data_IF_550712061715
#
_entry.id   IF_550712061715
#
_cell.length_a   1.000
_cell.length_b   1.000
_cell.length_c   1.000
_cell.angle_alpha   90.00
_cell.angle_beta   90.00
_cell.angle_gamma   90.00
#
_symmetry.space_group_name_H-M   'P 1'
#
loop_
_entity.id
_entity.type
_entity.pdbx_description
1 polymer ?
#
# COMPACT_ATOMS: atom_id res chain seq x y z
N UNK A 1 15.52 -17.63 -8.90
CA UNK A 1 13.98 -18.05 -9.50
C UNK A 1 13.13 -17.24 -8.98
N UNK A 2 12.56 -16.55 -9.78
CA UNK A 2 11.18 -15.84 -9.14
C UNK A 2 10.53 -16.00 -8.60
N UNK A 3 9.58 -15.57 -7.83
CA UNK A 3 8.39 -16.07 -6.80
C UNK A 3 6.91 -16.00 -7.75
N UNK A 4 6.15 -17.06 -7.45
CA UNK A 4 5.31 -17.07 -8.22
C UNK A 4 3.96 -15.95 -8.48
N UNK A 5 4.30 -15.15 -7.06
CA UNK A 5 3.68 -14.36 -6.85
C UNK A 5 4.33 -12.88 -7.62
N UNK A 6 5.78 -12.46 -7.61
CA UNK A 6 6.66 -11.63 -8.75
C UNK A 6 6.46 -11.53 -9.90
N UNK A 7 6.14 -13.50 -10.12
CA UNK A 7 5.72 -13.12 -11.57
C UNK A 7 4.30 -13.16 -11.88
N UNK A 8 3.04 -13.14 -11.19
CA UNK A 8 2.23 -12.76 -11.63
C UNK A 8 1.74 -10.73 -11.51
N UNK A 9 2.70 -9.81 -10.62
CA UNK A 9 2.48 -9.28 -11.04
C UNK A 9 3.73 -8.44 -12.05
N UNK A 10 4.74 -8.74 -12.78
CA UNK A 10 5.16 -9.01 -13.90
C UNK A 10 4.53 -8.95 -15.00
N UNK A 11 3.84 -10.36 -14.99
CA UNK A 11 2.59 -10.41 -15.90
C UNK A 11 1.62 -9.29 -16.13
N UNK A 12 0.99 -8.73 -14.93
CA UNK A 12 0.28 -7.29 -14.74
C UNK A 12 0.59 -6.02 -15.99
N UNK A 13 2.02 -5.79 -15.13
CA UNK A 13 2.64 -4.79 -16.02
C UNK A 13 3.28 -5.00 -17.35
N UNK A 14 3.83 -6.56 -17.60
CA UNK A 14 3.98 -6.52 -19.07
C UNK A 14 3.04 -6.68 -20.16
N UNK A 15 1.92 -7.24 -19.78
CA UNK A 15 0.54 -7.57 -20.32
C UNK A 15 -0.24 -6.41 -20.55
N UNK A 16 0.20 -4.76 -19.61
CA UNK A 16 -0.86 -3.95 -19.53
C UNK A 16 -2.18 -4.04 -19.15
N UNK A 17 -2.48 -5.52 -18.28
CA UNK A 17 -3.41 -6.13 -17.49
C UNK A 17 -4.45 -4.30 -17.29
N UNK A 18 -3.69 -3.93 -16.27
CA UNK A 18 -4.46 -3.16 -15.65
C UNK A 18 -4.59 -1.50 -16.16
N UNK A 19 -3.45 -1.39 -17.18
CA UNK A 19 -3.46 -0.24 -17.60
C UNK A 19 -2.24 0.54 -17.00
N UNK A 20 -1.33 0.17 -16.66
CA UNK A 20 -0.29 0.32 -15.52
C UNK A 20 -0.53 -0.37 -14.45
N UNK A 21 -0.42 0.63 -13.16
CA UNK A 21 -0.46 0.09 -11.85
C UNK A 21 -2.89 0.50 -11.57
N UNK A 22 -3.08 -0.07 -12.73
CA UNK A 22 -4.56 0.43 -12.23
C UNK A 22 -5.33 1.73 -11.73
N UNK A 23 -6.69 1.69 -11.94
CA UNK A 23 -7.38 3.08 -11.63
C UNK A 23 -6.86 3.65 -9.92
N UNK A 24 -6.62 2.53 -9.06
CA UNK A 24 -6.03 3.57 -7.57
C UNK A 24 -4.94 4.29 -7.99
N UNK A 25 -3.95 4.17 -9.13
CA UNK A 25 -2.82 5.02 -9.06
C UNK A 25 -2.84 6.60 -10.34
N UNK A 26 -4.61 6.63 -11.30
CA UNK A 26 -4.53 7.72 -11.94
C UNK A 26 -5.08 8.67 -10.98
N UNK A 27 -4.78 9.78 -11.60
CA UNK A 27 -4.52 11.03 -10.42
C UNK A 27 -6.20 11.95 -10.09
N UNK A 28 -6.71 11.61 -11.41
CA UNK A 28 -8.28 12.33 -11.93
C UNK A 28 -9.41 11.32 -10.66
N UNK A 29 -8.92 9.92 -10.43
CA UNK A 29 -9.88 9.20 -9.48
C UNK A 29 -9.45 9.26 -7.68
N UNK A 30 -8.09 9.53 -7.89
CA UNK A 30 -7.40 9.87 -6.60
C UNK A 30 -6.79 11.01 -5.85
N UNK A 31 -7.66 12.44 -6.36
CA UNK A 31 -7.08 13.29 -6.08
C UNK A 31 -7.59 13.72 -4.80
N UNK A 32 -8.59 13.32 -4.46
CA UNK A 32 -8.93 13.56 -3.01
C UNK A 32 -8.28 12.96 -1.87
N UNK A 33 -7.58 11.86 -2.20
CA UNK A 33 -6.32 11.25 -1.20
C UNK A 33 -5.53 11.48 -1.17
N UNK A 34 -4.53 12.13 -2.30
CA UNK A 34 -3.56 12.86 -2.72
C UNK A 34 -3.31 14.24 -2.10
N UNK A 35 -4.53 14.93 -1.88
CA UNK A 35 -4.94 16.02 -1.21
C UNK A 35 -5.16 15.37 0.40
N UNK A 36 -5.39 14.91 0.77
CA UNK A 36 -5.74 14.33 2.32
C UNK A 36 -4.16 13.90 2.66
N UNK A 37 -3.78 13.03 1.87
CA UNK A 37 -2.31 12.78 2.15
C UNK A 37 -1.50 13.85 2.54
N UNK A 38 -1.45 14.67 1.67
CA UNK A 38 -0.51 15.93 1.84
C UNK A 38 -0.97 16.84 3.07
N UNK A 39 -1.84 16.73 3.41
CA UNK A 39 -2.25 17.49 5.06
C UNK A 39 -1.99 16.58 6.05
N UNK A 40 -2.09 15.36 5.90
CA UNK A 40 -1.62 14.52 6.92
C UNK A 40 -0.44 14.56 7.28
N UNK A 41 0.28 14.16 6.46
CA UNK A 41 1.75 14.26 6.17
C UNK A 41 2.23 15.57 6.59
N UNK A 42 1.81 16.89 6.24
CA UNK A 42 2.14 18.12 7.05
C UNK A 42 1.94 18.38 8.37
N UNK A 43 0.69 17.82 8.79
CA UNK A 43 -0.65 18.52 10.12
C UNK A 43 0.46 17.30 11.54
N UNK A 44 0.94 15.84 10.54
CA UNK A 44 1.89 14.85 11.74
C UNK A 44 3.20 15.11 11.54
N UNK A 45 3.78 16.18 10.99
CA UNK A 45 5.53 16.50 11.27
C UNK A 45 5.99 14.99 10.14
N UNK A 46 5.65 14.42 9.64
CA UNK A 46 6.30 13.16 8.77
C UNK A 46 7.03 13.43 7.69
N UNK A 47 7.99 13.23 7.99
CA UNK A 47 9.21 13.47 7.93
C UNK A 47 10.32 11.93 6.45
N UNK A 48 9.78 10.91 6.83
CA UNK A 48 9.64 9.80 6.07
C UNK A 48 8.61 8.74 5.60
N UNK A 49 8.73 8.81 4.47
CA UNK A 49 7.46 7.35 3.93
C UNK A 49 8.18 6.15 3.61
N UNK A 50 7.38 5.08 3.91
CA UNK A 50 7.74 4.15 3.00
C UNK A 50 6.50 3.39 2.52
N UNK A 51 6.41 3.26 1.11
CA UNK A 51 5.10 3.05 0.43
C UNK A 51 5.40 1.69 0.16
N UNK A 52 4.77 0.35 0.23
CA UNK A 52 4.32 -1.23 0.17
C UNK A 52 3.41 -1.31 -1.02
N UNK A 53 4.17 -1.77 -2.18
CA UNK A 53 3.51 -2.12 -3.85
C UNK A 53 3.49 -0.60 -3.89
N UNK A 54 4.57 -0.16 -4.47
CA UNK A 54 4.32 1.18 -4.86
C UNK A 54 4.16 1.36 -6.51
N UNK A 55 4.16 0.53 -7.44
CA UNK A 55 3.55 0.36 -8.75
C UNK A 55 4.47 1.20 -9.49
N UNK A 56 3.70 1.83 -10.08
CA UNK A 56 5.13 2.88 -11.60
C UNK A 56 4.63 3.46 -11.39
N UNK A 57 4.45 4.68 -9.85
CA UNK A 57 4.82 5.61 -9.24
C UNK A 57 3.61 6.62 -9.60
N UNK A 58 3.04 5.90 -10.88
CA UNK A 58 1.96 7.25 -11.69
C UNK A 58 1.06 7.69 -10.38
N UNK A 59 0.45 7.86 -9.40
CA UNK A 59 -0.41 9.04 -8.29
C UNK A 59 0.50 9.72 -7.55
N UNK A 60 1.72 8.40 -6.97
CA UNK A 60 2.99 9.35 -5.74
C UNK A 60 3.86 10.66 -6.88
N UNK A 61 4.03 10.20 -7.69
CA UNK A 61 5.05 11.37 -8.42
C UNK A 61 3.98 12.87 -8.94
N UNK A 62 2.89 12.91 -8.04
CA UNK A 62 2.40 14.53 -8.03
C UNK A 62 2.17 14.70 -6.70
N UNK A 63 2.61 14.20 -5.85
CA UNK A 63 2.58 14.13 -4.47
C UNK A 63 4.32 15.22 -4.08
N UNK A 64 4.03 16.40 -3.41
CA UNK A 64 5.11 17.33 -2.89
C UNK A 64 6.11 16.72 -1.92
N UNK A 65 7.00 16.11 -2.02
CA UNK A 65 8.31 15.83 -1.26
C UNK A 65 9.21 16.73 -0.83
N UNK A 66 8.52 17.85 -0.90
CA UNK A 66 9.73 19.01 -0.21
C UNK A 66 10.04 18.61 1.29
N UNK A 67 11.13 18.51 1.47
CA UNK A 67 11.62 18.09 3.08
C UNK A 67 11.38 16.89 3.61
N UNK A 68 10.74 15.65 2.77
CA UNK A 68 10.43 14.76 2.91
C UNK A 68 11.18 13.31 2.06
N UNK A 69 11.91 12.59 2.73
CA UNK A 69 12.51 11.03 2.41
C UNK A 69 11.18 10.45 1.69
N UNK A 70 10.99 9.31 0.60
CA UNK A 70 10.58 8.12 0.36
C UNK A 70 10.98 7.11 -0.41
N UNK A 71 10.37 6.11 0.08
CA UNK A 71 11.01 5.01 -0.34
C UNK A 71 9.79 4.10 -0.66
N UNK A 72 9.67 3.98 -2.06
CA UNK A 72 8.81 3.29 -2.75
C UNK A 72 9.56 1.59 -3.09
N UNK A 73 8.44 0.64 -2.78
CA UNK A 73 9.06 -0.73 -2.56
C UNK A 73 8.24 -1.54 -3.29
N UNK A 74 8.19 -2.27 -4.23
CA UNK A 74 7.57 -3.14 -5.16
C UNK A 74 8.22 -4.27 -5.50
N UNK A 75 7.42 -5.44 -5.96
CA UNK A 75 7.75 -7.00 -6.05
C UNK A 75 7.93 -6.56 -7.55
N UNK A 76 7.47 -5.99 -8.45
CA UNK A 76 7.51 -6.03 -10.12
C UNK A 76 9.23 -5.30 -10.40
N UNK A 77 10.46 -6.22 -10.37
CA UNK A 77 11.42 -5.54 -10.65
C UNK A 77 11.48 -4.71 -12.14
N UNK A 78 11.08 -5.08 -13.41
CA UNK A 78 11.14 -4.21 -14.11
C UNK A 78 10.15 -2.60 -13.89
N UNK A 79 9.43 -2.71 -13.09
CA UNK A 79 8.63 -1.59 -12.67
C UNK A 79 9.52 -0.83 -11.80
N UNK A 80 10.16 -1.11 -11.10
CA UNK A 80 11.48 -0.43 -10.07
C UNK A 80 12.67 -0.25 -10.26
N UNK A 81 12.72 -0.98 -11.65
CA UNK A 81 14.14 -0.33 -12.69
C UNK A 81 13.59 0.91 -13.45
N UNK A 82 12.30 0.80 -13.81
CA UNK A 82 11.54 2.19 -14.65
C UNK A 82 11.59 3.40 -13.90
N UNK A 83 11.29 3.01 -12.73
CA UNK A 83 11.28 4.26 -11.46
C UNK A 83 12.26 4.81 -10.79
N UNK A 84 13.27 3.62 -10.73
CA UNK A 84 14.97 4.07 -10.86
C UNK A 84 14.93 5.21 -11.84
N UNK A 85 14.97 4.58 -13.29
CA UNK A 85 15.55 5.27 -14.22
C UNK A 85 14.76 6.72 -14.33
N UNK A 86 13.57 7.08 -13.95
CA UNK A 86 12.91 8.32 -14.16
C UNK A 86 12.56 9.38 -13.10
N UNK A 87 12.08 8.54 -11.69
CA UNK A 87 11.86 9.43 -10.25
C UNK A 87 12.76 9.40 -9.90
N UNK A 88 14.03 8.32 -9.91
CA UNK A 88 15.18 8.55 -8.58
C UNK A 88 15.64 10.07 -8.01
N UNK A 89 15.86 10.54 -7.14
CA UNK A 89 16.10 11.53 -6.62
C UNK A 89 16.82 11.33 -5.20
N UNK A 90 17.61 12.30 -4.82
CA UNK A 90 18.27 11.92 -3.25
C UNK A 90 17.56 11.49 -2.10
N UNK A 91 16.44 12.12 -2.28
CA UNK A 91 15.42 12.17 -0.96
C UNK A 91 14.57 10.92 -1.57
N UNK A 92 14.16 10.57 -3.01
CA UNK A 92 12.95 9.31 -3.50
C UNK A 92 13.91 8.03 -4.11
N UNK A 93 13.82 7.34 -3.51
CA UNK A 93 14.23 6.05 -3.92
C UNK A 93 13.52 4.90 -4.49
N UNK A 94 13.74 3.68 -4.75
CA UNK A 94 12.76 2.52 -5.23
C UNK A 94 13.59 1.22 -5.23
N UNK A 95 13.17 0.28 -4.25
CA UNK A 95 13.75 -0.47 -4.33
C UNK A 95 12.49 -1.93 -4.32
N UNK A 96 13.56 -3.30 -5.24
CA UNK A 96 12.61 -4.28 -5.75
C UNK A 96 12.79 -5.62 -4.13
N UNK A 97 11.78 -5.43 -3.58
CA UNK A 97 11.50 -6.32 -2.50
C UNK A 97 9.79 -6.82 -2.55
N UNK A 98 9.57 -8.04 -2.14
CA UNK A 98 8.79 -8.65 -2.09
C UNK A 98 8.25 -8.13 -0.32
N UNK A 99 6.76 -7.33 -0.54
CA UNK A 99 5.97 -6.61 1.38
C UNK A 99 5.82 -7.65 2.21
N UNK A 100 5.82 -8.98 1.63
CA UNK A 100 5.38 -10.14 2.84
C UNK A 100 6.49 -10.38 3.58
N UNK A 101 8.07 -10.67 2.93
CA UNK A 101 8.99 -10.82 3.46
C UNK A 101 9.60 -9.20 3.86
N UNK A 102 8.89 -8.37 4.23
CA UNK A 102 9.45 -7.21 3.98
C UNK A 102 10.21 -6.64 5.49
N UNK A 103 11.38 -6.60 5.53
CA UNK A 103 12.14 -6.21 7.31
C UNK A 103 11.91 -4.36 7.38
N UNK A 104 11.69 -4.24 8.13
CA UNK A 104 11.99 -3.03 8.80
C UNK A 104 12.87 -2.85 9.29
N UNK A 105 14.35 -2.41 8.55
CA UNK A 105 15.46 -2.07 9.22
C UNK A 105 15.69 -1.02 10.26
N UNK A 106 15.01 0.01 10.12
CA UNK A 106 14.70 1.89 10.22
C UNK A 106 13.00 1.96 10.59
N UNK A 107 13.61 2.71 11.35
CA UNK A 107 11.69 3.61 11.65
C UNK A 107 11.54 4.51 10.54
N UNK A 108 10.22 4.66 10.00
CA UNK A 108 9.34 5.19 9.37
C UNK A 108 8.59 5.93 10.07
N UNK A 109 8.01 7.07 9.74
CA UNK A 109 7.31 8.38 10.80
C UNK A 109 5.94 7.44 9.55
N UNK A 110 5.43 7.00 8.63
CA UNK A 110 4.61 6.70 7.73
C UNK A 110 5.09 5.51 7.14
N UNK A 111 3.83 4.22 7.06
CA UNK A 111 4.02 3.49 5.95
C UNK A 111 2.55 2.90 5.38
N UNK A 112 3.02 3.19 4.14
CA UNK A 112 1.81 3.57 3.14
C UNK A 112 1.63 2.08 2.65
N UNK A 113 0.55 1.28 2.26
CA UNK A 113 0.40 0.86 1.51
C UNK A 113 -1.27 0.52 0.97
N UNK A 114 -1.33 1.01 -0.28
CA UNK A 114 -2.49 1.77 -1.08
C UNK A 114 -2.93 0.58 -2.56
N UNK A 115 -4.00 0.25 -2.40
CA UNK A 115 -4.38 -0.95 -3.49
C UNK A 115 -3.82 -1.93 -3.55
N UNK A 116 -2.85 -2.68 -2.60
CA UNK A 116 -2.03 -3.63 -2.50
C UNK A 116 -2.33 -4.84 -2.03
N UNK A 117 -2.65 -5.06 -0.88
CA UNK A 117 -3.51 -5.96 -0.10
C UNK A 117 -5.16 -6.70 -0.95
N UNK A 118 -5.92 -5.67 -1.70
CA UNK A 118 -6.87 -6.20 -2.29
C UNK A 118 -6.67 -6.94 -3.43
N UNK A 119 -5.04 -7.26 -3.69
CA UNK A 119 -5.00 -8.38 -4.57
C UNK A 119 -4.41 -9.54 -3.75
N UNK A 120 -4.11 -9.30 -3.08
CA UNK A 120 -3.71 -10.90 -2.22
C UNK A 120 -4.41 -11.53 -1.35
N UNK A 121 -4.14 -13.00 -1.57
CA UNK A 121 -4.71 -13.72 -0.77
C UNK A 121 -4.49 -13.61 0.50
N UNK A 122 -5.42 -14.13 2.00
CA UNK A 122 -5.74 -13.69 3.14
C UNK A 122 -4.14 -13.66 3.82
N UNK A 123 -3.62 -15.14 3.56
CA UNK A 123 -2.44 -15.41 4.42
C UNK A 123 -1.62 -14.59 4.01
N UNK A 124 -1.33 -14.24 2.96
CA UNK A 124 -0.11 -13.07 2.60
C UNK A 124 -0.49 -11.45 3.31
N UNK A 125 -2.14 -11.63 3.28
CA UNK A 125 -2.17 -9.79 3.70
C UNK A 125 -2.16 -10.33 5.27
N UNK A 126 -2.15 -11.24 6.30
CA UNK A 126 -1.78 -11.60 7.78
C UNK A 126 -0.14 -11.25 7.76
N UNK A 127 0.60 -11.66 6.71
CA UNK A 127 2.41 -12.18 6.94
C UNK A 127 2.63 -10.39 6.51
N UNK A 128 1.96 -9.63 5.88
CA UNK A 128 2.25 -8.47 5.23
C UNK A 128 1.94 -7.37 6.88
N UNK A 129 0.80 -7.74 7.75
CA UNK A 129 -0.06 -6.90 9.06
C UNK A 129 1.24 -7.48 10.28
N UNK A 130 1.58 -8.87 9.96
CA UNK A 130 2.36 -9.08 11.15
C UNK A 130 4.08 -8.35 11.25
N UNK A 131 4.38 -8.84 9.99
CA UNK A 131 5.65 -8.28 9.68
C UNK A 131 5.72 -6.44 9.99
N UNK A 132 4.35 -5.74 9.62
CA UNK A 132 4.03 -4.21 10.28
C UNK A 132 3.98 -4.08 11.97
N UNK A 133 3.92 -5.23 12.49
CA UNK A 133 3.30 -5.08 13.55
C UNK A 133 4.44 -4.28 14.83
N UNK A 134 5.48 -3.64 15.00
CA UNK A 134 6.24 -2.90 15.25
C UNK A 134 6.19 -1.36 14.13
N UNK A 135 5.58 -1.50 13.05
CA UNK A 135 5.12 -0.20 12.57
C UNK A 135 4.47 0.97 13.46
N UNK A 136 4.85 2.27 13.73
CA UNK A 136 4.31 3.38 14.31
C UNK A 136 3.17 3.78 14.00
N UNK A 137 2.95 3.90 12.30
CA UNK A 137 1.60 4.28 11.82
C UNK A 137 1.84 3.85 10.44
N UNK A 138 1.02 2.77 10.53
CA UNK A 138 0.39 1.91 9.00
C UNK A 138 -1.01 2.88 8.11
N UNK A 139 -0.84 3.57 7.37
CA UNK A 139 -1.88 4.06 6.76
C UNK A 139 -2.04 2.73 5.34
N UNK A 140 -3.56 2.04 5.60
CA UNK A 140 -3.73 1.31 4.63
C UNK A 140 -5.21 2.33 3.76
N UNK A 141 -4.76 2.31 2.97
CA UNK A 141 -5.86 2.35 1.36
C UNK A 141 -6.55 0.95 0.65
N UNK A 142 -7.88 0.69 1.10
CA UNK A 142 -8.50 -0.42 -0.14
C UNK A 142 -10.05 0.50 -0.33
N UNK A 143 -10.06 -0.84 -1.29
CA UNK A 143 -11.98 -1.12 -1.70
C UNK A 143 -12.26 -1.45 -0.45
N UNK A 144 -13.69 -0.92 -0.19
CA UNK A 144 -14.28 -1.18 1.32
C UNK A 144 -15.78 -1.60 0.34
N UNK A 145 -16.35 -2.55 0.44
CA UNK A 145 -17.78 -2.82 0.33
C UNK A 145 -18.37 -3.14 1.93
N UNK A 146 -19.42 -2.31 2.26
CA UNK A 146 -20.45 -2.35 2.96
C UNK A 146 -21.12 -3.67 3.25
N UNK A 147 -21.32 -4.43 2.14
CA UNK A 147 -22.21 -5.45 1.85
C UNK A 147 -21.14 -6.64 1.82
N UNK A 148 -20.01 -6.78 2.46
CA UNK A 148 -19.08 -8.20 2.51
C UNK A 148 -17.78 -7.66 1.99
N UNK A 149 -17.02 -7.85 2.86
CA UNK A 149 -15.19 -7.74 2.56
C UNK A 149 -14.56 -9.11 3.00
N UNK A 150 -13.24 -9.43 2.83
CA UNK A 150 -12.49 -10.56 3.35
C UNK A 150 -12.62 -11.57 2.44
N UNK A 151 -13.41 -12.37 1.25
CA UNK A 151 -13.40 -13.16 0.73
C UNK A 151 -11.86 -13.63 0.37
N UNK A 152 -11.40 -14.70 0.55
CA UNK A 152 -10.25 -15.60 0.24
C UNK A 152 -10.42 -14.99 -1.15
N UNK A 153 -9.34 -14.91 -1.53
CA UNK A 153 -8.85 -15.15 -3.41
C UNK A 153 -7.54 -15.68 -3.34
N UNK A 154 -7.25 -15.93 -4.86
CA UNK A 154 -5.72 -16.53 -4.97
C UNK A 154 -5.12 -14.87 -5.79
N UNK A 155 -4.00 -14.60 -5.21
CA UNK A 155 -2.82 -13.80 -5.35
C UNK A 155 -3.20 -13.26 -7.20
N UNK A 156 -3.38 -11.97 -7.05
CA UNK A 156 -3.60 -11.44 -8.76
C UNK A 156 -4.78 -11.25 -8.59
N UNK A 157 -5.64 -11.55 -7.87
CA UNK A 157 -7.34 -11.15 -8.06
C UNK A 157 -7.76 -10.12 -6.92
N UNK A 158 -8.77 -9.57 -7.54
CA UNK A 158 -9.52 -8.41 -7.01
C UNK A 158 -10.49 -8.65 -5.52
N UNK A 159 -10.26 -8.20 -4.73
CA UNK A 159 -11.93 -8.07 -3.83
C UNK A 159 -11.96 -6.78 -2.68
N UNK A 160 -12.82 -6.58 -1.91
CA UNK A 160 -13.05 -5.61 -0.87
C UNK A 160 -12.29 -6.22 -0.02
N UNK A 161 -11.88 -5.07 1.33
CA UNK A 161 -10.74 -5.43 2.37
C UNK A 161 -11.09 -4.68 3.35
N UNK A 162 -11.79 -5.16 4.46
CA UNK A 162 -12.10 -4.21 5.97
C UNK A 162 -10.60 -5.01 6.58
N UNK A 163 -9.88 -4.47 7.28
CA UNK A 163 -8.69 -5.18 8.12
C UNK A 163 -9.17 -5.20 9.33
N UNK A 164 -10.46 -4.41 10.03
CA UNK A 164 -10.34 -5.17 11.05
C UNK A 164 -11.27 -5.78 11.65
N UNK A 165 -11.70 -6.87 10.42
CA UNK A 165 -13.28 -7.57 10.19
C UNK A 165 -12.33 -9.02 9.73
N UNK A 166 -12.72 -10.16 10.45
CA UNK A 166 -12.64 -11.54 10.06
C UNK A 166 -11.82 -11.41 8.87
N UNK A 167 -10.62 -11.98 8.04
CA UNK A 167 -9.98 -12.93 9.71
C UNK A 167 -8.75 -12.50 9.81
N UNK A 168 -8.74 -11.09 10.01
CA UNK A 168 -6.89 -10.44 10.17
C UNK A 168 -7.12 -9.68 11.37
N UNK A 169 -8.57 -9.16 12.04
CA UNK A 169 -8.77 -8.51 13.45
C UNK A 169 -7.83 -7.18 14.09
N UNK A 170 -7.11 -6.82 12.65
CA UNK A 170 -6.37 -5.35 12.84
C UNK A 170 -6.49 -4.19 12.77
N UNK A 171 -6.85 -4.01 14.53
CA UNK A 171 -7.31 -2.69 15.07
C UNK A 171 -7.14 -1.03 14.41
N UNK A 172 -7.77 -0.76 13.65
CA UNK A 172 -7.15 0.53 12.98
C UNK A 172 -8.65 1.42 12.94
N UNK A 173 -8.56 2.87 13.04
CA UNK A 173 -9.31 4.04 12.88
C UNK A 173 -9.83 4.69 11.52
N UNK A 174 -10.38 4.09 11.07
CA UNK A 174 -11.45 4.75 10.06
C UNK A 174 -10.82 6.73 9.95
N UNK A 175 -10.07 7.18 8.79
CA UNK A 175 -9.44 8.65 9.29
C UNK A 175 -9.98 8.94 8.13
N UNK A 176 -10.12 8.96 7.13
CA UNK A 176 -10.40 9.33 5.76
C UNK A 176 -11.23 8.61 4.78
N UNK A 177 -12.66 8.36 4.05
CA UNK A 177 -13.00 8.37 3.03
C UNK A 177 -13.36 8.56 2.15
N UNK A 178 -13.17 7.95 0.95
CA UNK A 178 -13.67 8.92 -0.28
C UNK A 178 -14.28 7.77 -1.67
N UNK A 179 -14.43 8.07 -2.57
CA UNK A 179 -15.10 7.32 -3.98
C UNK A 179 -13.96 7.40 -5.13
N UNK A 180 -13.45 6.77 -5.34
CA UNK A 180 -12.41 6.19 -6.91
C UNK A 180 -12.75 5.62 -7.90
N UNK A 181 -13.20 6.75 -8.82
CA UNK A 181 -13.90 6.22 -10.10
C UNK A 181 -15.52 5.32 -9.49
N UNK A 182 -15.72 3.93 -9.78
CA UNK A 182 -16.75 3.31 -9.28
C UNK A 182 -16.75 2.82 -7.83
N UNK A 183 -15.11 2.85 -7.25
CA UNK A 183 -15.14 2.18 -5.91
C UNK A 183 -15.11 2.97 -4.44
N UNK A 184 -15.65 2.51 -3.40
CA UNK A 184 -15.48 3.20 -2.19
C UNK A 184 -13.99 2.59 -1.77
N UNK A 185 -13.30 3.66 -1.10
CA UNK A 185 -11.77 3.53 -0.70
C UNK A 185 -12.36 3.97 1.20
N UNK A 186 -11.48 3.12 1.62
CA UNK A 186 -11.32 3.63 3.05
C UNK A 186 -9.88 3.64 3.30
N UNK A 187 -9.18 5.03 4.25
CA UNK A 187 -7.95 4.65 4.92
C UNK A 187 -7.98 4.18 6.17
N UNK A 188 -7.44 3.75 6.50
CA UNK A 188 -7.15 2.88 7.81
C UNK A 188 -6.03 3.11 8.21
N UNK A 189 -5.51 3.91 9.54
CA UNK A 189 -4.18 4.19 10.13
C UNK A 189 -4.62 3.12 11.19
N UNK A 190 -3.69 2.51 11.88
CA UNK A 190 -3.35 1.57 12.52
C UNK A 190 -1.98 1.50 13.06
N UNK A 191 -1.82 1.77 14.69
CA UNK A 191 -0.59 1.16 15.17
C UNK A 191 -0.43 0.43 15.21
N UNK A 192 0.85 -0.30 14.60
CA UNK A 192 1.04 -2.17 14.39
C UNK A 192 1.54 -2.15 15.88
N UNK A 193 1.96 -1.38 16.91
CA UNK A 193 1.94 -2.18 18.01
C UNK A 193 1.00 -2.73 19.36
N UNK A 194 -0.84 -2.29 18.63
CA UNK A 194 -1.92 -1.86 19.21
C UNK A 194 -2.61 -2.97 17.98
N UNK A 195 -2.06 -3.46 17.06
CA UNK A 195 -2.97 -4.11 15.47
C UNK A 195 -3.04 -5.29 16.29
N UNK A 196 -3.08 -5.99 17.09
CA UNK A 196 -3.45 -7.37 17.23
C UNK A 196 -3.88 -7.57 18.62
N UNK A 197 -5.01 -7.64 19.12
CA UNK A 197 -5.57 -7.58 20.69
C UNK A 197 -4.49 -8.66 21.31
N UNK A 198 -4.34 -8.91 22.82
CA UNK A 198 -3.30 -9.14 23.57
C UNK A 198 -3.99 -10.88 23.77
N UNK A 199 -5.36 -10.87 23.31
CA UNK A 199 -6.15 -12.56 23.40
C UNK A 199 -5.65 -13.07 22.17
N UNK A 200 -4.74 -12.61 20.87
CA UNK A 200 -4.52 -13.56 19.66
C UNK A 200 -3.34 -14.05 19.71
N UNK A 201 -1.89 -13.71 19.69
CA UNK A 201 -0.96 -13.38 20.43
C UNK A 201 -0.22 -14.49 21.43
#
# INVERSE_FOLDING_TARGET
>A
MDSPTQKIFEDVYKNNMWGGSGDGSKLEYNKPFLNFLQKYVKDNNIKTILELGCGDFNLMKHFNFDGLKYFGVDIAESIIAKNNKNYRKPNIKFLYEDIRGFKFERDYDLVLIKDVLIHLDNSSVLQVLYNARNVKRLLTVNDYNPKGNNINITTGQFRSLDLNDWPFFAEGECIFEYTSNLSFKRCMLIDGKKMFPDSIL
#
